data_IF_182694393838
#
_entry.id   IF_182694393838
#
_cell.length_a   1.000
_cell.length_b   1.000
_cell.length_c   1.000
_cell.angle_alpha   90.00
_cell.angle_beta   90.00
_cell.angle_gamma   90.00
#
_symmetry.space_group_name_H-M   'P 1'
#
loop_
_entity.id
_entity.type
_entity.pdbx_description
1 polymer ?
#
# COMPACT_ATOMS: atom_id res chain seq x y z
N UNK A 1 -10.29 -17.95 -6.35
CA UNK A 1 -9.13 -16.45 -6.73
C UNK A 1 -8.63 -16.63 -5.35
N UNK A 2 -7.18 -16.68 -5.40
CA UNK A 2 -5.82 -15.88 -4.23
C UNK A 2 -6.31 -14.61 -4.35
N UNK A 3 -6.86 -14.06 -3.47
CA UNK A 3 -6.44 -12.28 -2.95
C UNK A 3 -5.29 -11.80 -2.08
N UNK A 4 -4.49 -11.96 -2.64
CA UNK A 4 -3.22 -11.44 -2.01
C UNK A 4 -2.96 -10.00 -2.07
N UNK A 5 -3.24 -9.64 -0.84
CA UNK A 5 -2.86 -8.69 -0.17
C UNK A 5 -1.50 -8.01 -0.17
N UNK A 6 -1.35 -7.04 -0.87
CA UNK A 6 -0.06 -6.30 -1.39
C UNK A 6 0.58 -5.24 -0.79
N UNK A 7 1.88 -4.78 -0.29
CA UNK A 7 2.05 -3.66 0.36
C UNK A 7 3.06 -2.69 -0.34
N UNK A 8 2.52 -1.78 -0.63
CA UNK A 8 2.99 -0.41 -1.41
C UNK A 8 3.63 0.77 -0.65
N UNK A 9 5.15 0.84 -1.20
CA UNK A 9 5.77 2.34 -0.36
C UNK A 9 4.92 3.06 -1.26
N UNK A 10 4.61 4.18 -0.50
CA UNK A 10 4.47 5.67 -1.13
C UNK A 10 5.61 6.75 -0.74
N UNK A 11 5.50 7.79 -1.75
CA UNK A 11 6.39 8.96 -1.96
C UNK A 11 5.90 10.23 -2.15
N UNK A 12 6.19 11.44 -1.01
CA UNK A 12 5.86 12.33 -0.85
C UNK A 12 6.59 13.03 -1.82
N UNK A 13 5.85 13.99 -3.38
CA UNK A 13 6.19 14.97 -3.83
C UNK A 13 6.45 16.32 -3.54
N UNK A 14 7.10 16.82 -3.04
CA UNK A 14 6.74 18.37 -2.91
C UNK A 14 7.94 19.24 -3.54
N UNK A 15 7.71 20.81 -3.67
CA UNK A 15 8.68 21.67 -3.45
C UNK A 15 9.42 22.15 -2.43
N UNK A 16 10.74 21.84 -1.77
CA UNK A 16 11.27 22.12 -0.64
C UNK A 16 11.20 23.75 -0.70
N UNK A 17 10.63 23.88 1.04
CA UNK A 17 10.65 25.79 0.30
C UNK A 17 12.27 26.53 0.88
N UNK A 18 12.86 25.74 1.40
CA UNK A 18 14.92 26.14 1.59
C UNK A 18 15.10 26.40 0.69
N UNK A 19 14.84 25.26 -0.61
CA UNK A 19 15.67 25.11 -1.85
C UNK A 19 14.96 25.38 -2.97
N UNK A 20 13.67 25.32 -2.77
CA UNK A 20 12.81 25.60 -3.81
C UNK A 20 12.98 24.57 -4.90
N UNK A 21 13.68 23.54 -4.86
CA UNK A 21 13.90 21.87 -5.74
C UNK A 21 12.58 21.13 -5.21
N UNK A 22 11.79 20.39 -6.37
CA UNK A 22 11.14 19.47 -6.39
C UNK A 22 12.36 18.70 -5.58
N UNK A 23 11.20 17.97 -4.46
CA UNK A 23 12.07 16.86 -3.48
C UNK A 23 10.95 15.78 -3.49
N UNK A 24 11.45 14.86 -3.00
CA UNK A 24 10.85 13.21 -2.62
C UNK A 24 11.40 12.89 -1.15
N UNK A 25 9.99 12.06 0.07
CA UNK A 25 10.52 11.85 0.56
C UNK A 25 9.23 10.85 0.86
N UNK A 26 9.94 9.52 1.86
CA UNK A 26 9.46 8.17 1.69
C UNK A 26 7.80 8.80 2.68
N UNK A 27 6.70 8.14 1.86
CA UNK A 27 5.65 8.11 2.70
C UNK A 27 5.52 7.10 3.75
N UNK A 28 4.18 6.93 3.71
CA UNK A 28 3.40 5.36 4.37
C UNK A 28 3.47 4.11 3.54
N UNK A 29 3.39 2.73 4.04
CA UNK A 29 3.12 1.81 3.62
C UNK A 29 1.50 1.70 3.54
N UNK A 30 1.09 1.92 2.26
CA UNK A 30 -0.73 1.26 1.92
C UNK A 30 -0.80 -0.60 1.45
N UNK A 31 -1.74 -1.48 2.03
CA UNK A 31 -2.09 -2.55 1.66
C UNK A 31 -2.98 -2.66 1.23
N UNK A 32 -3.45 -3.16 -0.40
CA UNK A 32 -3.78 -3.00 -1.24
C UNK A 32 -4.39 -4.17 -2.37
N UNK A 33 -4.55 -4.65 -2.80
CA UNK A 33 -4.72 -5.83 -4.04
C UNK A 33 -4.06 -5.20 -5.43
N UNK A 34 -3.66 -4.45 -5.56
CA UNK A 34 -3.26 -3.52 -6.78
C UNK A 34 -2.25 -1.69 -6.65
N UNK A 35 -1.55 -1.66 -7.35
CA UNK A 35 -0.92 -0.24 -7.21
C UNK A 35 -2.00 0.67 -7.38
N UNK A 36 -3.30 0.80 -8.67
CA UNK A 36 -4.18 1.41 -8.61
C UNK A 36 -5.61 1.80 -7.57
N UNK A 37 -5.85 0.89 -7.13
CA UNK A 37 -6.42 0.38 -6.08
C UNK A 37 -5.44 1.13 -4.63
N UNK A 38 -3.83 0.92 -4.59
CA UNK A 38 -3.21 2.11 -3.20
C UNK A 38 -3.38 3.15 -3.77
N UNK A 39 -3.59 3.70 -5.01
CA UNK A 39 -3.69 5.14 -5.22
C UNK A 39 -4.67 5.56 -5.29
N UNK A 40 -6.10 4.87 -5.65
CA UNK A 40 -7.48 5.01 -5.41
C UNK A 40 -7.62 5.44 -3.91
N UNK A 41 -6.96 4.38 -2.76
CA UNK A 41 -7.15 5.06 -1.79
C UNK A 41 -6.35 6.61 -1.48
N UNK A 42 -5.46 6.90 -1.65
CA UNK A 42 -4.86 7.66 -1.22
C UNK A 42 -5.38 8.84 -1.97
N UNK A 43 -5.92 8.73 -3.10
CA UNK A 43 -6.64 9.91 -3.49
C UNK A 43 -8.48 10.20 -2.80
N UNK A 44 -9.11 9.12 -2.07
CA UNK A 44 -9.93 9.20 -1.88
C UNK A 44 -9.87 9.59 -0.05
N UNK A 45 -9.04 9.20 0.20
CA UNK A 45 -8.72 9.77 1.97
C UNK A 45 -7.87 11.12 2.13
N UNK A 46 -8.12 12.24 1.15
CA UNK A 46 -7.29 13.11 1.12
C UNK A 46 -5.89 13.43 1.48
N UNK A 47 -4.94 12.18 0.73
CA UNK A 47 -3.39 11.66 0.61
C UNK A 47 -3.16 12.17 -1.08
N UNK A 48 -3.94 12.45 -2.03
CA UNK A 48 -3.70 12.50 -3.24
C UNK A 48 -2.33 13.19 -3.53
N UNK A 49 -1.78 13.67 -2.45
CA UNK A 49 -0.12 14.58 -2.85
C UNK A 49 0.49 13.40 -2.66
N UNK A 50 0.38 12.13 -2.43
CA UNK A 50 1.38 11.06 -2.09
C UNK A 50 1.10 10.67 -3.56
N UNK A 51 2.41 9.72 -3.82
CA UNK A 51 1.77 8.52 -5.30
C UNK A 51 2.45 7.06 -4.64
N UNK A 52 1.61 6.32 -4.80
CA UNK A 52 1.47 4.48 -4.40
C UNK A 52 3.39 4.60 -5.16
N UNK A 53 4.19 3.80 -4.72
CA UNK A 53 4.72 3.37 -5.43
C UNK A 53 5.90 2.11 -5.38
N UNK A 54 5.87 1.42 -6.51
CA UNK A 54 5.84 -0.43 -6.62
C UNK A 54 6.79 -0.79 -6.15
N UNK A 55 7.39 -1.17 -4.94
CA UNK A 55 8.25 -1.62 -3.70
C UNK A 55 7.25 -2.52 -3.20
N UNK A 56 7.16 -4.25 -4.34
CA UNK A 56 6.98 -4.98 -3.36
C UNK A 56 7.50 -5.60 -2.31
N UNK A 57 6.70 -4.94 -1.24
CA UNK A 57 7.89 -5.26 0.17
C UNK A 57 7.89 -6.66 0.31
N UNK A 58 6.65 -7.68 -0.11
CA UNK A 58 6.23 -8.82 0.28
C UNK A 58 5.25 -9.13 -0.33
N UNK A 59 5.07 -11.36 -0.82
CA UNK A 59 3.78 -11.81 -1.03
C UNK A 59 3.63 -12.37 0.30
N UNK A 60 2.57 -12.29 1.06
CA UNK A 60 2.16 -13.53 2.06
C UNK A 60 1.14 -14.83 1.15
N UNK A 61 2.06 -15.61 1.55
CA UNK A 61 1.27 -16.46 1.30
C UNK A 61 0.01 -16.85 2.14
N UNK A 62 -1.29 -17.11 1.81
CA UNK A 62 -2.26 -17.61 2.64
C UNK A 62 -2.32 -18.63 2.65
N UNK A 63 -1.19 -19.61 3.92
CA UNK A 63 -1.31 -20.71 4.04
C UNK A 63 -2.56 -21.09 4.82
N UNK A 64 -3.18 -22.49 4.04
CA UNK A 64 -4.23 -23.38 4.38
C UNK A 64 -4.85 -23.31 5.49
N UNK A 65 -3.99 -23.32 6.41
CA UNK A 65 -4.24 -24.04 7.83
C UNK A 65 -4.76 -23.08 9.10
N UNK A 66 -5.69 -21.71 8.60
CA UNK A 66 -6.14 -20.90 9.28
C UNK A 66 -7.50 -20.96 9.23
N UNK A 67 -8.04 -21.79 7.72
CA UNK A 67 -9.24 -22.09 7.85
C UNK A 67 -10.05 -23.33 8.64
N UNK A 68 -9.31 -24.24 9.15
CA UNK A 68 -9.39 -25.23 10.11
C UNK A 68 -9.93 -24.48 11.45
N UNK A 69 -9.56 -24.07 12.02
CA UNK A 69 -10.38 -23.60 13.02
C UNK A 69 -11.53 -23.17 13.43
N UNK A 70 -11.89 -21.91 12.06
CA UNK A 70 -13.13 -21.62 12.15
C UNK A 70 -14.52 -22.73 11.45
N UNK A 71 -13.72 -23.85 10.89
CA UNK A 71 -15.04 -24.68 10.28
C UNK A 71 -15.07 -25.66 11.73
N UNK A 72 -14.12 -25.87 12.65
CA UNK A 72 -14.48 -26.51 13.76
C UNK A 72 -15.04 -26.37 15.17
N UNK A 73 -15.37 -24.88 15.32
CA UNK A 73 -15.87 -24.16 16.20
C UNK A 73 -17.49 -23.65 16.23
N UNK A 74 -17.94 -24.10 15.03
CA UNK A 74 -19.26 -23.95 14.87
C UNK A 74 -20.14 -25.36 14.97
#
# INVERSE_FOLDING_TARGET
MSSEIKRFTTVIQAIKPSTNCLTKWSGDIIEADSIEEAQSILDNTGRGYMKADAELIEEIPLSNEEWINVINNM
#
